data_IF_265253069847
#
_entry.id   IF_265253069847
#
_cell.length_a   1.000
_cell.length_b   1.000
_cell.length_c   1.000
_cell.angle_alpha   90.00
_cell.angle_beta   90.00
_cell.angle_gamma   90.00
#
_symmetry.space_group_name_H-M   'P 1'
#
loop_
_entity.id
_entity.type
_entity.pdbx_description
1 polymer ?
#
# COMPACT_ATOMS: atom_id res chain seq x y z
N UNK A 1 11.75 -21.46 22.54
CA UNK A 1 10.82 -20.68 22.44
C UNK A 1 9.98 -20.22 23.13
N UNK A 2 9.80 -18.68 23.66
CA UNK A 2 9.43 -17.84 25.24
C UNK A 2 8.03 -17.68 24.46
N UNK A 3 7.29 -18.51 25.49
CA UNK A 3 5.79 -17.73 25.05
C UNK A 3 5.56 -16.64 25.63
N UNK A 4 5.37 -15.66 24.90
CA UNK A 4 4.50 -14.62 24.93
C UNK A 4 3.57 -14.51 26.29
N UNK A 5 3.80 -13.66 27.43
CA UNK A 5 3.15 -13.79 28.95
C UNK A 5 1.76 -13.70 28.23
N UNK A 6 0.92 -14.05 29.12
CA UNK A 6 -0.71 -14.61 28.51
C UNK A 6 -1.09 -12.95 29.24
N UNK A 7 -0.75 -12.29 29.34
CA UNK A 7 -1.18 -10.54 28.92
C UNK A 7 -1.04 -9.57 27.68
N UNK A 8 0.05 -10.26 26.95
CA UNK A 8 0.61 -9.77 25.76
C UNK A 8 -0.65 -10.38 25.21
N UNK A 9 -0.75 -11.68 25.16
CA UNK A 9 -2.16 -12.53 24.01
C UNK A 9 -3.04 -11.55 23.79
N UNK A 10 -3.53 -11.31 24.99
CA UNK A 10 -5.07 -10.41 25.03
C UNK A 10 -4.95 -9.39 24.95
N UNK A 11 -3.95 -8.30 25.15
CA UNK A 11 -3.36 -7.00 24.73
C UNK A 11 -3.57 -7.23 22.90
N UNK A 12 -3.13 -8.23 22.56
CA UNK A 12 -2.83 -8.44 20.90
C UNK A 12 -4.14 -8.78 20.34
N UNK A 13 -4.86 -10.14 20.94
CA UNK A 13 -5.98 -10.01 20.35
C UNK A 13 -7.31 -9.19 20.36
N UNK A 14 -7.63 -7.94 21.58
CA UNK A 14 -8.06 -7.00 21.86
C UNK A 14 -8.23 -5.50 20.60
N UNK A 15 -6.54 -5.41 20.62
CA UNK A 15 -6.42 -4.78 19.00
C UNK A 15 -6.57 -4.92 17.65
N UNK A 16 -6.04 -6.52 17.34
CA UNK A 16 -6.63 -7.09 15.84
C UNK A 16 -8.26 -7.20 15.83
N UNK A 17 -9.15 -7.68 17.16
CA UNK A 17 -10.27 -7.27 17.17
C UNK A 17 -11.49 -5.89 16.52
N UNK A 18 -10.38 -4.38 17.66
CA UNK A 18 -10.54 -3.33 17.59
C UNK A 18 -10.69 -2.92 15.78
N UNK A 19 -9.16 -3.37 15.33
CA UNK A 19 -8.76 -3.08 14.22
C UNK A 19 -9.83 -3.46 12.87
N UNK A 20 -10.50 -4.99 12.86
CA UNK A 20 -10.97 -5.15 11.69
C UNK A 20 -12.65 -4.90 12.07
N UNK A 21 -12.82 -4.14 13.52
CA UNK A 21 -14.19 -3.74 13.50
C UNK A 21 -14.19 -2.34 12.71
N UNK A 22 -13.35 -1.45 13.02
CA UNK A 22 -13.09 -0.31 12.34
C UNK A 22 -13.30 -0.88 11.19
N UNK A 23 -12.32 -1.47 10.26
CA UNK A 23 -12.46 -1.65 9.13
C UNK A 23 -13.83 -1.77 8.14
N UNK A 24 -14.34 -2.91 8.97
CA UNK A 24 -15.87 -3.23 8.34
C UNK A 24 -17.00 -2.58 8.49
N UNK A 25 -16.61 -1.65 9.55
CA UNK A 25 -17.19 -0.36 9.88
C UNK A 25 -17.29 0.95 8.75
N UNK A 26 -16.02 0.93 8.25
CA UNK A 26 -15.62 1.83 7.32
C UNK A 26 -16.52 1.69 6.00
N UNK A 27 -16.42 0.08 5.41
CA UNK A 27 -17.59 -0.18 4.30
C UNK A 27 -18.89 0.28 4.41
N UNK A 28 -19.66 0.54 5.84
CA UNK A 28 -20.70 0.65 6.27
C UNK A 28 -21.51 2.20 6.45
N UNK A 29 -20.54 3.04 6.62
CA UNK A 29 -20.45 4.39 7.06
C UNK A 29 -19.08 5.04 7.09
N UNK A 30 -19.40 6.01 6.92
CA UNK A 30 -18.03 7.28 6.80
C UNK A 30 -17.66 7.39 8.32
N UNK A 31 -16.50 7.32 8.36
CA UNK A 31 -15.01 7.43 9.79
C UNK A 31 -16.27 8.50 10.75
N UNK A 32 -16.41 9.68 9.67
CA UNK A 32 -17.23 10.87 11.19
C UNK A 32 -17.90 10.32 11.84
N UNK A 33 -18.72 9.67 10.63
CA UNK A 33 -20.39 8.84 12.21
C UNK A 33 -19.87 7.88 12.85
N UNK A 34 -18.50 7.07 12.95
CA UNK A 34 -18.29 6.06 13.21
C UNK A 34 -18.27 6.51 14.88
N UNK A 35 -18.43 5.78 15.48
CA UNK A 35 -18.49 5.92 17.02
C UNK A 35 -17.07 5.23 18.06
N UNK A 36 -16.97 5.77 19.13
CA UNK A 36 -16.23 4.02 19.85
C UNK A 36 -17.03 3.48 20.27
N UNK A 37 -17.92 3.94 20.55
CA UNK A 37 -19.33 2.66 20.85
C UNK A 37 -19.70 1.68 19.85
N UNK A 38 -19.62 2.13 18.20
CA UNK A 38 -20.26 1.20 17.18
C UNK A 38 -18.86 0.32 17.43
N UNK A 39 -17.83 0.76 17.75
CA UNK A 39 -16.47 -0.02 16.93
C UNK A 39 -16.67 -0.75 18.13
N UNK A 40 -16.73 -0.82 19.53
CA UNK A 40 -16.30 -2.02 20.37
C UNK A 40 -17.63 -2.63 20.52
N UNK A 41 -19.10 -2.37 20.58
CA UNK A 41 -20.06 -3.82 20.01
C UNK A 41 -19.35 -4.29 18.83
N UNK A 42 -19.37 -3.78 16.99
CA UNK A 42 -18.65 -4.76 16.40
C UNK A 42 -17.92 -5.58 16.70
N UNK A 43 -16.71 -5.23 17.82
CA UNK A 43 -15.45 -5.89 18.03
C UNK A 43 -16.24 -6.83 19.17
N UNK A 44 -17.14 -6.98 19.61
CA UNK A 44 -17.27 -7.84 20.98
C UNK A 44 -17.32 -7.60 22.14
N UNK A 45 -16.51 -6.42 22.02
CA UNK A 45 -15.76 -5.72 23.76
C UNK A 45 -16.25 -4.47 24.00
N UNK A 46 -15.97 -3.71 24.94
CA UNK A 46 -16.17 -3.07 26.22
C UNK A 46 -15.58 -1.74 25.88
N UNK A 47 -15.95 -0.58 26.40
CA UNK A 47 -15.43 0.83 25.80
C UNK A 47 -14.06 1.04 27.50
N UNK A 48 -14.05 0.44 27.99
CA UNK A 48 -12.91 -0.01 28.90
C UNK A 48 -11.57 -0.54 28.10
N UNK A 49 -11.77 -1.48 27.47
CA UNK A 49 -11.23 -1.99 26.53
C UNK A 49 -10.11 -1.33 25.57
N UNK A 50 -11.02 -0.39 24.81
CA UNK A 50 -10.96 0.48 23.72
C UNK A 50 -9.85 1.60 24.61
N UNK A 51 -10.33 2.33 25.38
CA UNK A 51 -9.77 3.21 26.37
C UNK A 51 -8.13 2.51 26.69
N UNK A 52 -8.28 1.20 26.89
CA UNK A 52 -6.75 0.94 27.17
C UNK A 52 -5.66 1.14 25.79
N UNK A 53 -6.16 0.57 25.09
CA UNK A 53 -5.34 0.88 23.61
C UNK A 53 -5.06 2.22 23.02
N UNK A 54 -6.25 2.67 22.80
CA UNK A 54 -6.36 4.16 21.93
C UNK A 54 -7.36 5.24 22.66
N UNK A 55 -6.65 6.25 22.54
CA UNK A 55 -7.49 7.52 23.00
C UNK A 55 -8.89 7.86 22.60
N UNK A 56 -8.15 7.84 20.93
CA UNK A 56 -9.13 8.29 20.41
C UNK A 56 -9.13 6.82 19.05
N UNK A 57 -10.39 7.13 18.04
CA UNK A 57 -10.74 6.48 16.73
C UNK A 57 -9.70 6.69 15.63
N UNK A 58 -9.43 8.02 16.07
CA UNK A 58 -8.43 8.24 15.09
C UNK A 58 -6.91 7.76 14.84
N UNK A 59 -6.70 7.51 16.47
CA UNK A 59 -5.17 6.17 16.87
C UNK A 59 -5.25 5.10 16.23
N UNK A 60 -6.58 4.25 16.53
CA UNK A 60 -7.11 3.00 15.57
C UNK A 60 -6.64 3.06 14.28
N UNK A 61 -7.27 4.32 13.52
CA UNK A 61 -7.61 4.33 12.44
C UNK A 61 -5.99 4.33 11.85
N UNK A 62 -5.24 5.24 12.24
CA UNK A 62 -3.69 5.26 12.10
C UNK A 62 -3.19 4.05 12.55
N UNK A 63 -3.06 3.51 13.68
CA UNK A 63 -2.55 1.83 13.82
C UNK A 63 -2.53 0.91 12.77
N UNK A 64 -4.44 1.06 12.44
CA UNK A 64 -3.92 0.19 10.90
C UNK A 64 -3.51 0.38 9.96
N UNK A 65 -3.46 1.83 9.89
CA UNK A 65 -2.73 2.29 8.38
C UNK A 65 -1.12 2.40 8.53
N UNK A 66 -0.52 2.34 9.78
CA UNK A 66 0.88 1.95 10.18
C UNK A 66 1.16 0.26 9.79
N UNK A 67 0.18 -0.34 10.40
CA UNK A 67 0.73 -1.90 10.10
C UNK A 67 0.68 -2.27 8.63
N UNK A 68 -0.20 -1.61 8.20
CA UNK A 68 -0.11 -1.99 6.20
C UNK A 68 0.99 -1.31 5.33
N UNK A 69 1.40 -0.49 6.06
CA UNK A 69 2.43 0.55 5.41
C UNK A 69 3.96 -0.70 5.59
N UNK A 70 3.98 -0.86 6.62
CA UNK A 70 5.01 -1.85 7.53
C UNK A 70 5.07 -3.24 6.97
N UNK A 71 3.78 -3.76 6.10
CA UNK A 71 3.71 -4.32 5.47
C UNK A 71 4.21 -4.47 4.24
N UNK A 72 3.39 -3.39 3.58
CA UNK A 72 4.24 -3.18 2.13
C UNK A 72 6.05 -2.85 1.85
N UNK A 73 6.22 -1.97 3.03
CA UNK A 73 7.72 -1.93 3.21
C UNK A 73 8.58 -3.31 3.01
N UNK A 74 7.67 -4.50 3.89
CA UNK A 74 8.20 -5.56 4.05
C UNK A 74 8.06 -6.48 2.85
N UNK A 75 6.67 -6.10 1.90
CA UNK A 75 6.88 -7.31 0.76
C UNK A 75 7.23 -6.52 -0.11
N UNK A 76 7.70 -4.91 -0.85
CA UNK A 76 8.64 -4.48 -1.10
C UNK A 76 10.31 -5.15 -1.12
N UNK A 77 10.55 -5.12 0.09
CA UNK A 77 11.66 -5.38 0.25
C UNK A 77 12.27 -7.22 0.29
N UNK A 78 11.42 -7.66 0.93
CA UNK A 78 11.52 -9.68 0.45
C UNK A 78 12.07 -10.24 -0.33
N UNK A 79 12.21 -10.02 -1.85
CA UNK A 79 12.40 -10.52 -2.83
C UNK A 79 14.21 -9.94 -2.93
N UNK A 80 14.70 -9.52 -2.13
CA UNK A 80 15.84 -8.42 -2.60
C UNK A 80 17.03 -8.60 -0.89
N UNK A 81 16.22 -9.84 -0.14
CA UNK A 81 16.74 -10.16 1.24
C UNK A 81 17.89 -11.32 1.20
N UNK A 82 18.80 -10.82 1.60
CA UNK A 82 19.94 -11.92 0.98
C UNK A 82 20.61 -11.31 0.16
N UNK A 83 20.34 -10.12 -0.76
CA UNK A 83 21.46 -10.15 -1.88
C UNK A 83 22.51 -8.74 -1.54
N UNK A 84 23.60 -9.05 -1.88
CA UNK A 84 24.15 -7.61 -2.22
C UNK A 84 24.15 -6.62 -2.61
N UNK A 85 23.83 -7.08 -3.99
CA UNK A 85 23.20 -5.97 -5.02
C UNK A 85 22.14 -6.54 -6.19
N UNK A 86 21.35 -5.96 -7.15
CA UNK A 86 20.45 -6.19 -7.65
C UNK A 86 20.26 -5.05 -9.11
N UNK A 87 19.88 -5.93 -9.72
CA UNK A 87 19.80 -5.18 -11.37
C UNK A 87 17.91 -5.17 -11.46
N UNK A 88 17.61 -4.04 -11.13
CA UNK A 88 16.26 -4.08 -12.08
C UNK A 88 16.23 -4.52 -13.32
N UNK A 89 16.59 -4.21 -14.16
CA UNK A 89 16.71 -5.03 -15.89
C UNK A 89 16.61 -6.13 -15.64
N UNK A 90 17.09 -7.18 -14.99
CA UNK A 90 17.15 -8.49 -14.71
C UNK A 90 15.62 -8.99 -13.79
N UNK A 91 15.12 -8.11 -13.36
CA UNK A 91 14.07 -8.63 -12.48
C UNK A 91 12.99 -8.98 -13.12
N UNK A 92 12.62 -10.65 -12.58
CA UNK A 92 11.76 -11.37 -13.31
C UNK A 92 10.25 -10.95 -12.18
N UNK A 93 9.19 -11.31 -12.99
CA UNK A 93 7.94 -10.87 -12.04
C UNK A 93 8.11 -11.49 -10.57
N UNK A 94 8.59 -12.73 -10.41
CA UNK A 94 8.52 -13.17 -9.23
C UNK A 94 9.36 -12.22 -8.12
N UNK A 95 10.15 -11.13 -8.53
CA UNK A 95 10.60 -10.20 -7.64
C UNK A 95 10.02 -8.84 -7.15
N UNK A 96 9.06 -8.70 -7.64
CA UNK A 96 7.70 -8.18 -7.68
C UNK A 96 6.11 -8.45 -6.80
N UNK A 97 6.61 -8.36 -5.09
CA UNK A 97 5.90 -8.50 -4.31
C UNK A 97 4.63 -7.34 -3.73
N UNK A 98 4.35 -6.29 -4.37
CA UNK A 98 3.82 -5.59 -4.11
C UNK A 98 2.29 -5.45 -4.23
N UNK A 99 2.04 -6.20 -5.78
CA UNK A 99 0.53 -6.95 -5.71
C UNK A 99 0.22 -7.96 -4.74
N UNK A 100 0.73 -8.87 -4.20
CA UNK A 100 0.70 -9.92 -3.28
C UNK A 100 0.02 -9.18 -2.36
N UNK A 101 0.75 -8.05 -1.89
CA UNK A 101 0.63 -7.21 -0.53
C UNK A 101 -1.19 -6.70 -0.89
N UNK A 102 -0.92 -5.97 -1.99
CA UNK A 102 -1.89 -5.38 -1.97
C UNK A 102 -3.33 -6.23 -1.89
N UNK A 103 -3.53 -7.39 -2.71
CA UNK A 103 -4.36 -8.36 -2.62
C UNK A 103 -5.00 -8.81 -0.96
N UNK A 104 -3.55 -9.06 -0.90
CA UNK A 104 -3.52 -9.89 0.62
C UNK A 104 -4.46 -8.60 1.70
N UNK A 105 -4.45 -7.07 1.54
CA UNK A 105 -4.88 -6.29 2.35
C UNK A 105 -6.13 -5.87 1.75
N UNK A 106 -6.87 -6.13 0.37
CA UNK A 106 -7.30 -5.93 -0.68
C UNK A 106 -9.01 -5.25 0.13
N UNK A 107 -9.43 -5.44 1.06
CA UNK A 107 -10.52 -5.23 1.82
C UNK A 107 -10.38 -3.52 2.52
N UNK A 108 -8.91 -3.36 2.73
CA UNK A 108 -8.40 -1.91 3.36
C UNK A 108 -8.09 -0.84 2.05
N UNK A 109 -7.67 -1.63 0.57
CA UNK A 109 -7.49 -0.89 -0.30
C UNK A 109 -8.59 -0.45 -1.04
N UNK A 110 -9.57 -1.22 -0.55
CA UNK A 110 -11.05 -1.04 -1.40
C UNK A 110 -11.60 0.50 -0.91
N UNK A 111 -11.31 0.50 0.50
CA UNK A 111 -11.68 1.66 1.42
C UNK A 111 -11.00 3.56 0.76
N UNK A 112 -9.32 2.89 -0.21
CA UNK A 112 -8.53 4.18 -0.68
C UNK A 112 -9.50 4.27 -1.72
N UNK A 113 -10.46 3.96 -2.43
CA UNK A 113 -11.14 4.54 -3.52
C UNK A 113 -12.40 5.13 -3.19
N UNK A 114 -13.14 5.04 -1.83
CA UNK A 114 -14.40 5.61 -1.38
C UNK A 114 -14.00 6.62 -0.06
N UNK A 115 -13.06 6.46 0.51
CA UNK A 115 -13.49 7.00 2.10
C UNK A 115 -12.15 8.25 1.64
N UNK A 116 -12.47 9.23 2.28
CA UNK A 116 -11.88 10.33 2.50
C UNK A 116 -11.07 10.44 4.14
N UNK A 117 -11.44 9.54 4.95
CA UNK A 117 -10.11 9.25 5.73
C UNK A 117 -9.01 8.57 5.80
N UNK A 118 -8.87 8.06 4.44
CA UNK A 118 -7.70 7.43 4.19
C UNK A 118 -6.85 7.96 2.43
N UNK A 119 -7.35 9.77 3.16
CA UNK A 119 -6.31 10.53 2.21
C UNK A 119 -4.94 10.30 2.65
N UNK A 120 -4.88 10.42 3.89
CA UNK A 120 -3.53 10.64 4.41
C UNK A 120 -2.68 9.42 4.38
N UNK A 121 -3.20 8.30 4.28
CA UNK A 121 -2.86 6.52 3.94
C UNK A 121 -2.47 6.78 2.61
N UNK A 122 -2.86 7.28 1.68
CA UNK A 122 -2.44 7.36 0.14
C UNK A 122 -1.47 8.30 0.47
N UNK A 123 -1.28 9.71 0.54
CA UNK A 123 0.14 10.26 0.93
C UNK A 123 1.32 9.59 1.23
N UNK A 124 1.02 9.03 2.59
CA UNK A 124 2.25 7.73 3.13
C UNK A 124 2.39 6.75 2.24
N UNK A 125 1.60 6.23 2.03
CA UNK A 125 2.06 5.00 0.47
C UNK A 125 2.82 5.94 -0.45
N UNK A 126 2.07 6.97 -0.91
CA UNK A 126 3.22 7.53 -1.87
C UNK A 126 4.66 8.10 -1.46
N UNK A 127 5.21 8.72 -0.09
CA UNK A 127 6.50 9.05 0.46
C UNK A 127 6.62 8.19 0.33
N UNK A 128 6.19 6.81 0.64
CA UNK A 128 7.09 5.27 1.09
C UNK A 128 7.30 4.72 0.16
N UNK A 129 6.69 4.49 -0.87
CA UNK A 129 7.28 4.19 -2.31
C UNK A 129 8.03 5.06 -3.02
N UNK A 130 7.86 6.33 -3.26
CA UNK A 130 9.71 7.11 -3.50
C UNK A 130 10.50 7.03 -2.78
N UNK A 131 10.42 7.23 -1.12
CA UNK A 131 11.70 6.70 -0.26
C UNK A 131 12.64 5.65 -0.69
N UNK A 132 11.77 4.31 -1.13
CA UNK A 132 11.48 2.94 -1.42
C UNK A 132 12.85 3.25 -3.09
N UNK A 133 11.65 4.02 -3.71
CA UNK A 133 12.61 4.25 -4.99
C UNK A 133 14.07 4.85 -5.09
N UNK A 134 14.18 5.98 -4.37
CA UNK A 134 15.19 7.04 -3.75
C UNK A 134 16.45 5.74 -3.31
N UNK A 135 16.34 4.86 -2.78
CA UNK A 135 17.31 3.70 -2.25
C UNK A 135 17.63 3.35 -2.76
N UNK A 136 17.27 2.69 -3.89
CA UNK A 136 16.91 1.63 -5.07
C UNK A 136 18.07 2.41 -6.04
N UNK A 137 17.59 3.63 -6.75
CA UNK A 137 18.54 4.22 -6.98
C UNK A 137 20.10 5.51 -7.03
N UNK A 138 19.73 4.61 -5.33
CA UNK A 138 21.09 5.33 -4.35
C UNK A 138 22.26 4.88 -5.23
N UNK A 139 22.64 3.68 -5.36
CA UNK A 139 24.25 2.91 -6.01
C UNK A 139 24.03 2.92 -7.30
N UNK A 140 23.21 4.08 -8.33
CA UNK A 140 22.99 3.56 -9.70
C UNK A 140 24.39 4.61 -9.98
N UNK A 141 24.77 4.41 -11.00
CA UNK A 141 25.76 5.56 -11.73
C UNK A 141 25.34 6.78 -12.13
N UNK A 142 25.84 8.05 -11.49
CA UNK A 142 25.25 8.99 -11.64
C UNK A 142 25.56 9.39 -13.28
N UNK A 143 25.04 9.40 -13.97
CA UNK A 143 24.78 9.99 -15.39
C UNK A 143 24.70 11.54 -15.31
N UNK A 144 26.11 12.39 -15.12
CA UNK A 144 25.89 13.57 -15.05
C UNK A 144 24.98 14.85 -15.78
N UNK A 145 23.96 14.53 -15.67
CA UNK A 145 22.90 15.99 -16.59
C UNK A 145 21.95 15.16 -17.73
N UNK A 146 20.84 14.00 -17.44
CA UNK A 146 20.41 13.24 -17.96
C UNK A 146 18.81 13.60 -17.17
N UNK A 147 18.76 13.24 -15.75
CA UNK A 147 17.30 12.75 -15.11
C UNK A 147 17.81 13.25 -13.48
N UNK A 148 16.36 13.46 -13.20
CA UNK A 148 16.34 14.55 -11.84
C UNK A 148 16.43 13.20 -10.71
N UNK A 149 16.95 12.60 -9.97
CA UNK A 149 16.29 11.27 -9.13
C UNK A 149 15.16 11.58 -8.49
N UNK A 150 15.14 12.59 -8.21
CA UNK A 150 13.66 13.34 -7.36
C UNK A 150 12.48 12.57 -8.20
N UNK A 151 12.51 13.23 -9.23
CA UNK A 151 11.54 12.98 -9.93
C UNK A 151 11.36 11.90 -10.64
N UNK A 152 12.44 11.50 -10.75
CA UNK A 152 12.26 10.01 -11.22
C UNK A 152 11.17 8.84 -10.34
N UNK A 153 12.19 9.01 -9.32
CA UNK A 153 11.06 8.08 -8.13
C UNK A 153 10.28 8.93 -7.72
N UNK A 154 9.54 9.70 -7.71
CA UNK A 154 8.44 10.77 -7.99
C UNK A 154 7.34 9.96 -9.02
N UNK A 155 7.94 10.02 -9.92
CA UNK A 155 7.28 9.12 -11.29
C UNK A 155 7.34 8.23 -11.11
N UNK A 156 8.02 6.93 -10.63
CA UNK A 156 7.81 5.85 -10.50
C UNK A 156 6.28 5.83 -8.84
N UNK A 157 7.08 6.24 -7.83
CA UNK A 157 5.80 6.06 -6.61
C UNK A 157 4.44 6.32 -7.57
N UNK A 158 4.16 7.44 -7.97
CA UNK A 158 2.73 7.61 -8.41
C UNK A 158 2.15 6.80 -9.55
N UNK A 159 3.15 5.92 -10.49
CA UNK A 159 3.19 4.84 -11.32
C UNK A 159 2.45 3.91 -10.64
N UNK A 160 3.13 3.44 -10.04
CA UNK A 160 2.99 2.50 -8.94
C UNK A 160 1.40 2.54 -8.17
N UNK A 161 1.55 3.66 -7.77
CA UNK A 161 -0.03 3.62 -7.24
C UNK A 161 -1.46 3.83 -7.94
N UNK A 162 -0.98 4.74 -9.28
CA UNK A 162 -2.08 4.30 -10.45
C UNK A 162 -2.38 3.26 -10.55
N UNK A 163 -1.37 2.52 -10.85
CA UNK A 163 -1.76 0.57 -10.91
C UNK A 163 -2.44 0.06 -9.91
N UNK A 164 -1.89 0.54 -9.11
CA UNK A 164 -2.68 -0.35 -7.53
C UNK A 164 -4.19 0.57 -7.42
N UNK A 165 -4.59 1.56 -7.99
CA UNK A 165 -6.01 2.33 -7.44
C UNK A 165 -7.23 1.96 -8.87
N UNK A 166 -6.50 1.87 -10.10
CA UNK A 166 -6.85 0.90 -11.06
C UNK A 166 -7.44 -0.51 -10.65
N UNK A 167 -6.53 -1.27 -10.57
CA UNK A 167 -6.75 -2.53 -9.99
C UNK A 167 -7.83 -2.69 -9.09
N UNK A 168 -7.80 -1.83 -8.12
CA UNK A 168 -8.79 -2.23 -6.90
C UNK A 168 -9.79 -1.31 -7.63
N UNK A 169 -10.02 -0.33 -8.20
CA UNK A 169 -11.12 0.26 -8.83
C UNK A 169 -12.08 -1.17 -9.95
N UNK A 170 -11.10 -1.73 -10.63
CA UNK A 170 -11.57 -2.80 -11.75
C UNK A 170 -11.84 -4.17 -10.50
N UNK A 171 -11.82 -3.79 -9.14
CA UNK A 171 -12.55 -5.31 -8.52
C UNK A 171 -11.69 -6.37 -8.41
N UNK A 172 -10.52 -6.16 -8.68
CA UNK A 172 -8.89 -6.94 -8.17
C UNK A 172 -9.04 -8.20 -9.65
N UNK A 173 -9.61 -7.99 -10.76
CA UNK A 173 -9.69 -8.72 -11.86
C UNK A 173 -8.86 -9.41 -12.73
N UNK A 174 -7.65 -9.24 -12.10
CA UNK A 174 -6.10 -9.46 -12.63
C UNK A 174 -5.98 -9.57 -11.46
N UNK A 175 -4.82 -11.06 -12.15
CA UNK A 175 -3.74 -11.85 -10.54
C UNK A 175 -3.05 -10.57 -9.95
N UNK A 176 -2.19 -10.69 -9.02
CA UNK A 176 -0.84 -10.37 -8.66
C UNK A 176 0.01 -10.75 -9.26
N UNK A 177 0.08 -11.75 -10.23
CA UNK A 177 1.40 -12.28 -10.88
C UNK A 177 1.48 -11.67 -12.23
N UNK A 178 0.39 -11.41 -12.57
CA UNK A 178 -0.05 -10.44 -14.21
C UNK A 178 0.34 -9.42 -14.00
N UNK A 179 0.00 -8.52 -12.65
CA UNK A 179 0.25 -6.80 -12.35
C UNK A 179 1.86 -6.97 -12.24
N UNK A 180 2.12 -7.95 -11.35
CA UNK A 180 3.87 -8.38 -11.41
C UNK A 180 4.21 -7.99 -12.79
N UNK A 181 4.01 -8.85 -13.70
CA UNK A 181 4.68 -9.47 -15.07
C UNK A 181 4.57 -8.02 -15.87
N UNK A 182 3.13 -6.94 -15.87
CA UNK A 182 3.11 -5.77 -16.70
C UNK A 182 4.08 -4.42 -15.92
N UNK A 183 3.76 -4.46 -14.75
CA UNK A 183 4.93 -3.73 -14.01
C UNK A 183 6.50 -3.84 -14.34
N UNK A 184 6.98 -4.64 -14.32
CA UNK A 184 8.30 -5.73 -15.35
C UNK A 184 8.44 -5.16 -16.35
N UNK A 185 7.24 -5.34 -16.99
CA UNK A 185 7.21 -5.25 -18.72
C UNK A 185 7.84 -3.80 -18.53
N UNK A 186 7.10 -2.56 -17.76
CA UNK A 186 6.85 -1.26 -18.42
C UNK A 186 8.24 -1.00 -17.60
N UNK A 187 8.89 -1.12 -16.63
CA UNK A 187 10.09 -0.88 -16.16
C UNK A 187 11.25 -1.35 -17.30
N UNK A 188 11.23 -2.03 -17.92
CA UNK A 188 12.09 -2.18 -19.30
C UNK A 188 11.56 -1.78 -20.76
N UNK A 189 10.34 -0.96 -20.48
CA UNK A 189 10.06 -0.64 -22.03
C UNK A 189 10.96 0.37 -22.46
N UNK A 190 11.40 0.44 -23.64
CA UNK A 190 12.27 1.13 -24.47
C UNK A 190 11.02 2.08 -24.95
N UNK A 191 11.19 2.84 -25.02
CA UNK A 191 10.06 4.00 -25.24
C UNK A 191 10.63 4.66 -26.86
N UNK A 192 11.93 4.15 -27.06
CA UNK A 192 12.66 5.11 -28.60
C UNK A 192 11.92 4.98 -29.66
N UNK A 193 11.18 3.40 -29.53
CA UNK A 193 10.18 3.18 -31.15
C UNK A 193 9.14 3.26 -30.88
N UNK A 194 8.03 4.15 -30.17
CA UNK A 194 6.80 4.61 -29.66
C UNK A 194 6.65 5.57 -30.83
N UNK A 195 6.08 5.34 -31.82
CA UNK A 195 5.17 6.39 -32.46
C UNK A 195 4.09 6.84 -32.18
N UNK A 196 3.97 8.03 -31.87
CA UNK A 196 2.65 8.97 -31.37
C UNK A 196 1.75 9.11 -32.62
N UNK A 197 0.94 9.22 -32.91
CA UNK A 197 -0.54 9.56 -33.61
C UNK A 197 -1.47 10.07 -32.91
N UNK A 198 -1.36 11.34 -32.97
CA UNK A 198 -2.22 12.57 -31.96
C UNK A 198 -3.65 12.22 -32.41
N UNK A 199 -4.51 11.76 -32.46
CA UNK A 199 -5.83 12.03 -32.79
C UNK A 199 -6.67 12.02 -31.65
N UNK A 200 -7.26 13.55 -31.44
CA UNK A 200 -7.87 14.42 -30.83
C UNK A 200 -9.51 13.82 -30.77
N UNK A 201 -10.03 13.33 -32.18
CA UNK A 201 -11.55 13.48 -32.14
C UNK A 201 -12.24 12.79 -31.67
N UNK A 202 -11.65 11.77 -31.12
CA UNK A 202 -12.38 10.39 -30.41
C UNK A 202 -12.77 10.46 -29.09
N UNK A 203 -11.80 11.56 -28.17
CA UNK A 203 -11.65 11.33 -26.88
C UNK A 203 -12.67 12.50 -25.96
N UNK A 204 -13.33 13.38 -26.84
CA UNK A 204 -14.27 13.91 -27.07
C UNK A 204 -15.66 13.50 -27.44
N UNK A 205 -15.98 12.35 -27.45
CA UNK A 205 -17.21 12.21 -27.66
C UNK A 205 -17.61 11.24 -26.28
#
# INVERSE_FOLDING_TARGET
>A
MISAPAQDRRIYKSKGALKEALIQLLHRKEFRNISVTDIVQEADLNRGTFYKHYQYKEELLEDISRDVIEDLIRSYREPYEGSETFEVGKMGPGGIKIFDHVLKHAYFYTLCTSSSALIVFREQMIHVLKMLSLQDLGDAPRQPGLLDREMLAGYHAYAILGMIMEWVNEGFRRSPAYMAEQLAQILQLDTSDVVIRPHIAELLT
#
